data_IF_873400101117
#
_entry.id   IF_873400101117
#
_cell.length_a   1.000
_cell.length_b   1.000
_cell.length_c   1.000
_cell.angle_alpha   90.00
_cell.angle_beta   90.00
_cell.angle_gamma   90.00
#
_symmetry.space_group_name_H-M   'P 1'
#
loop_
_entity.id
_entity.type
_entity.pdbx_description
1 polymer ?
#
# COMPACT_ATOMS: atom_id res chain seq x y z
N UNK A 1 -12.60 21.39 25.42
CA UNK A 1 -12.20 20.16 25.22
C UNK A 1 -11.29 19.30 24.44
N UNK A 2 -11.37 18.80 23.29
CA UNK A 2 -11.06 18.97 22.43
C UNK A 2 -9.41 19.23 22.02
N UNK A 3 -9.20 20.64 22.59
CA UNK A 3 -8.13 21.24 21.96
C UNK A 3 -6.88 20.99 23.21
N UNK A 4 -7.38 20.38 24.35
CA UNK A 4 -6.69 19.69 25.39
C UNK A 4 -5.98 18.01 24.86
N UNK A 5 -6.67 17.76 24.06
CA UNK A 5 -6.85 16.40 23.35
C UNK A 5 -5.75 16.55 22.17
N UNK A 6 -6.26 17.62 21.47
CA UNK A 6 -5.11 17.65 20.19
C UNK A 6 -3.71 17.89 20.99
N UNK A 7 -3.75 19.15 21.89
CA UNK A 7 -2.21 19.40 22.57
C UNK A 7 -1.90 18.12 23.14
N UNK A 8 -2.04 17.28 23.60
CA UNK A 8 -1.63 16.06 24.41
C UNK A 8 -1.04 15.57 23.17
N UNK A 9 -2.26 15.05 22.18
CA UNK A 9 -1.95 14.11 21.36
C UNK A 9 -0.43 14.28 20.02
N UNK A 10 -0.68 15.68 19.85
CA UNK A 10 0.63 16.35 19.11
C UNK A 10 1.83 16.30 19.99
N UNK A 11 1.91 16.16 21.28
CA UNK A 11 3.13 16.19 22.40
C UNK A 11 3.88 14.89 22.21
N UNK A 12 2.94 13.97 22.15
CA UNK A 12 3.21 12.68 22.09
C UNK A 12 3.42 12.03 20.73
N UNK A 13 3.78 12.83 19.65
CA UNK A 13 3.90 12.60 18.02
C UNK A 13 2.59 11.58 17.86
N UNK A 14 1.37 11.48 17.92
CA UNK A 14 0.65 11.12 17.49
C UNK A 14 0.24 9.63 18.09
N UNK A 15 0.83 9.55 18.95
CA UNK A 15 0.42 8.40 20.01
C UNK A 15 -0.84 7.78 20.17
N UNK A 16 -1.31 6.78 20.43
CA UNK A 16 -2.58 6.33 20.09
C UNK A 16 -3.39 6.88 21.46
N UNK A 17 -4.71 6.37 21.49
CA UNK A 17 -5.92 6.27 22.37
C UNK A 17 -5.40 6.71 23.91
N UNK A 18 -4.86 5.31 23.95
CA UNK A 18 -4.53 5.16 25.72
C UNK A 18 -3.70 5.99 26.23
N UNK A 19 -2.29 6.06 25.37
CA UNK A 19 -1.42 7.23 25.42
C UNK A 19 -1.33 8.32 25.49
N UNK A 20 -2.48 8.61 24.90
CA UNK A 20 -3.20 10.39 24.42
C UNK A 20 -3.90 10.65 26.00
N UNK A 21 -4.52 9.10 26.63
CA UNK A 21 -5.61 9.91 27.57
C UNK A 21 -4.33 9.81 28.78
N UNK A 22 -3.43 8.79 28.90
CA UNK A 22 -2.12 8.41 30.10
C UNK A 22 -1.74 10.33 30.18
N UNK A 23 -1.41 10.78 28.86
CA UNK A 23 -0.85 12.25 29.22
C UNK A 23 -1.89 13.28 29.58
N UNK A 24 -2.88 13.22 29.46
CA UNK A 24 -4.25 14.16 29.84
C UNK A 24 -4.38 14.00 31.35
N UNK A 25 -4.23 12.53 31.63
CA UNK A 25 -4.33 12.27 33.05
C UNK A 25 -3.50 13.23 33.73
N UNK A 26 -2.43 13.47 33.69
CA UNK A 26 -1.82 13.92 34.56
C UNK A 26 -1.73 15.43 35.26
N UNK A 27 -2.52 16.20 34.07
CA UNK A 27 -3.30 17.57 34.46
C UNK A 27 -4.66 17.67 34.36
N UNK A 28 -5.40 16.35 33.62
CA UNK A 28 -7.25 17.20 33.97
C UNK A 28 -7.69 15.68 33.94
N UNK A 29 -8.35 15.56 34.80
CA UNK A 29 -9.51 14.31 35.22
C UNK A 29 -11.18 14.31 34.33
N UNK A 30 -10.97 15.19 33.71
CA UNK A 30 -12.34 15.63 33.25
C UNK A 30 -12.81 14.86 31.53
N UNK A 31 -11.60 14.41 31.05
CA UNK A 31 -11.25 14.22 29.82
C UNK A 31 -11.61 12.36 30.03
N UNK A 32 -12.58 12.09 29.10
CA UNK A 32 -12.70 10.58 29.06
C UNK A 32 -11.55 10.06 27.87
N UNK A 33 -11.18 8.23 27.79
CA UNK A 33 -10.57 7.59 27.12
C UNK A 33 -11.82 7.66 25.91
N UNK A 34 -12.72 7.76 25.67
CA UNK A 34 -14.18 7.78 24.45
C UNK A 34 -13.74 9.26 23.88
N UNK A 35 -13.45 10.29 24.46
CA UNK A 35 -12.95 11.36 23.72
C UNK A 35 -11.81 11.76 23.24
N UNK A 36 -10.71 10.78 23.53
CA UNK A 36 -9.47 10.75 23.06
C UNK A 36 -9.78 9.44 21.61
N UNK A 37 -10.48 8.85 21.72
CA UNK A 37 -10.48 7.77 20.68
C UNK A 37 -11.30 8.56 19.89
N UNK A 38 -12.53 9.46 20.04
CA UNK A 38 -13.24 10.18 18.29
C UNK A 38 -12.15 11.09 18.38
N UNK A 39 -11.22 11.76 19.02
CA UNK A 39 -10.79 12.83 18.33
C UNK A 39 -9.67 12.29 17.05
N UNK A 40 -9.01 10.48 17.93
CA UNK A 40 -7.88 10.44 17.09
C UNK A 40 -8.33 9.80 15.58
N UNK A 41 -9.68 8.84 15.92
CA UNK A 41 -10.60 8.93 14.44
C UNK A 41 -10.60 9.58 13.27
N UNK A 42 -10.95 10.78 13.39
CA UNK A 42 -10.61 12.36 12.85
C UNK A 42 -9.10 13.11 12.69
N UNK A 43 -8.27 12.24 13.54
CA UNK A 43 -6.58 13.06 13.02
C UNK A 43 -6.31 13.38 11.87
N UNK A 44 -6.23 13.68 10.92
CA UNK A 44 -5.84 13.86 9.62
C UNK A 44 -4.30 12.84 9.38
N UNK A 45 -3.33 13.33 10.41
CA UNK A 45 -1.88 12.83 10.13
C UNK A 45 -2.39 11.24 10.58
N UNK A 46 -2.84 10.69 11.57
CA UNK A 46 -3.42 9.17 12.03
C UNK A 46 -3.93 8.59 11.14
N UNK A 47 -5.25 9.63 10.24
CA UNK A 47 -6.08 8.95 8.87
C UNK A 47 -4.87 8.51 7.75
N UNK A 48 -4.18 9.26 7.63
CA UNK A 48 -3.37 9.26 6.22
C UNK A 48 -2.46 7.94 6.15
N UNK A 49 -1.90 7.73 7.62
CA UNK A 49 -1.08 6.58 8.29
C UNK A 49 -1.51 5.16 8.22
N UNK A 50 -3.48 5.45 8.28
CA UNK A 50 -4.18 4.01 8.50
C UNK A 50 -4.58 4.06 7.25
N UNK A 51 -4.46 4.81 6.26
CA UNK A 51 -4.98 4.35 5.01
C UNK A 51 -3.84 4.18 4.06
N UNK A 52 -2.70 4.49 4.05
CA UNK A 52 -1.81 3.90 4.02
C UNK A 52 -0.79 2.37 4.32
N UNK A 53 -1.71 2.35 4.99
CA UNK A 53 -1.23 0.53 5.63
C UNK A 53 -2.70 0.01 5.64
N UNK A 54 -3.68 0.17 4.96
CA UNK A 54 -4.71 -0.53 4.55
C UNK A 54 -3.93 -1.73 3.27
N UNK A 55 -3.73 -2.99 3.68
CA UNK A 55 -2.79 -3.52 3.05
C UNK A 55 -3.75 -3.32 1.89
N UNK A 56 -2.94 -3.44 0.34
CA UNK A 56 -3.50 -4.00 -1.34
C UNK A 56 -3.98 -5.15 -1.61
N UNK A 57 -4.81 -5.81 -0.31
CA UNK A 57 -5.34 -7.11 -0.46
C UNK A 57 -6.02 -7.56 -1.68
N UNK A 58 -6.00 -7.16 -2.73
CA UNK A 58 -6.87 -7.68 -3.38
C UNK A 58 -5.84 -8.76 -4.21
N UNK A 59 -5.35 -9.84 -3.32
CA UNK A 59 -5.05 -11.03 -3.54
C UNK A 59 -5.56 -11.37 -5.10
N UNK A 60 -5.40 -10.79 -6.24
CA UNK A 60 -5.97 -11.49 -7.44
C UNK A 60 -5.33 -12.85 -7.48
N UNK A 61 -6.16 -13.67 -7.32
CA UNK A 61 -5.93 -15.33 -7.68
C UNK A 61 -5.27 -15.23 -8.89
N UNK A 62 -4.34 -16.01 -8.85
CA UNK A 62 -3.17 -16.31 -10.40
C UNK A 62 -4.24 -16.99 -11.31
N UNK A 63 -3.72 -15.82 -12.43
CA UNK A 63 -5.12 -16.24 -13.53
C UNK A 63 -4.41 -17.20 -14.23
N UNK A 64 -5.22 -18.58 -13.29
CA UNK A 64 -4.97 -20.33 -14.83
C UNK A 64 -5.65 -20.02 -15.71
N UNK A 65 -4.96 -21.12 -16.32
CA UNK A 65 -4.88 -21.32 -17.66
C UNK A 65 -5.20 -23.00 -17.59
N UNK A 66 -6.42 -23.58 -18.30
CA UNK A 66 -6.71 -25.24 -18.67
C UNK A 66 -6.26 -25.74 -19.80
N UNK A 67 -5.31 -25.48 -20.46
CA UNK A 67 -5.02 -25.75 -21.58
C UNK A 67 -3.70 -25.12 -22.54
N UNK A 68 -2.51 -26.06 -22.83
CA UNK A 68 -1.30 -24.98 -24.02
C UNK A 68 -1.52 -23.88 -24.66
N UNK A 69 -1.20 -22.95 -24.71
CA UNK A 69 -1.97 -21.61 -25.86
C UNK A 69 -3.27 -21.69 -25.57
N UNK A 70 -3.80 -21.71 -24.79
CA UNK A 70 -4.93 -20.95 -24.20
C UNK A 70 -4.85 -19.48 -23.72
N UNK A 71 -4.10 -19.16 -22.89
CA UNK A 71 -3.43 -17.91 -22.55
C UNK A 71 -2.13 -17.60 -22.13
N UNK A 72 -1.62 -16.86 -22.62
CA UNK A 72 -0.11 -15.92 -22.10
C UNK A 72 0.13 -14.69 -22.10
N UNK A 73 1.13 -14.43 -21.21
CA UNK A 73 1.91 -13.14 -20.87
C UNK A 73 2.86 -12.63 -22.18
N UNK A 74 2.18 -11.46 -22.72
CA UNK A 74 3.43 -10.20 -23.53
C UNK A 74 4.10 -9.47 -22.84
N UNK A 75 5.31 -9.32 -22.93
CA UNK A 75 5.91 -8.57 -22.61
C UNK A 75 6.98 -7.98 -23.36
N UNK A 76 7.14 -6.88 -23.96
CA UNK A 76 8.04 -6.00 -24.12
C UNK A 76 9.43 -5.99 -23.01
N UNK A 77 10.78 -6.45 -23.61
CA UNK A 77 11.67 -5.40 -22.95
C UNK A 77 12.51 -4.45 -23.93
N UNK A 78 12.74 -3.14 -22.89
CA UNK A 78 12.79 -2.08 -23.90
C UNK A 78 14.44 -1.96 -23.73
N UNK A 79 15.65 -2.00 -24.95
CA UNK A 79 16.56 -2.01 -25.11
C UNK A 79 16.63 -1.01 -26.16
N UNK A 80 16.21 0.33 -25.79
CA UNK A 80 16.32 1.40 -26.75
C UNK A 80 18.09 1.59 -26.36
N UNK A 81 18.57 2.16 -25.54
CA UNK A 81 19.46 2.59 -25.23
C UNK A 81 20.82 1.74 -25.18
N UNK A 82 20.36 0.52 -25.96
CA UNK A 82 21.60 -0.60 -26.38
C UNK A 82 20.91 -1.53 -27.21
N UNK A 83 20.66 -0.67 -28.50
CA UNK A 83 20.05 -1.81 -29.80
C UNK A 83 20.82 -2.74 -30.11
N UNK A 84 20.27 -4.13 -30.62
CA UNK A 84 21.16 -4.62 -31.37
C UNK A 84 20.78 -4.70 -32.87
N UNK A 85 21.46 -3.78 -33.55
CA UNK A 85 20.94 -3.51 -35.17
C UNK A 85 19.83 -2.19 -35.13
N UNK A 86 18.81 -3.23 -35.99
CA UNK A 86 17.53 -1.99 -35.83
C UNK A 86 16.43 -2.47 -34.97
N UNK A 87 16.64 -3.25 -34.26
CA UNK A 87 15.73 -3.82 -33.27
C UNK A 87 15.78 -3.68 -31.58
N UNK A 88 15.12 -2.55 -31.02
CA UNK A 88 15.08 -1.98 -30.26
C UNK A 88 14.52 -2.28 -28.93
N UNK A 89 13.85 -3.45 -29.25
CA UNK A 89 12.91 -4.12 -28.04
C UNK A 89 12.80 -5.87 -28.18
N UNK A 90 12.45 -6.45 -26.91
CA UNK A 90 12.44 -7.90 -27.50
C UNK A 90 11.30 -8.12 -26.46
N UNK A 91 10.46 -8.29 -27.89
CA UNK A 91 8.75 -9.33 -27.19
C UNK A 91 9.27 -10.80 -26.61
N UNK A 92 8.80 -10.82 -25.21
CA UNK A 92 8.68 -11.83 -24.08
C UNK A 92 7.21 -12.55 -24.61
N UNK A 93 7.30 -13.74 -24.66
CA UNK A 93 5.80 -14.80 -24.67
C UNK A 93 5.96 -15.19 -23.46
N UNK A 94 5.25 -15.50 -22.83
CA UNK A 94 5.10 -16.79 -21.93
C UNK A 94 3.55 -17.19 -21.45
N UNK A 95 3.75 -18.92 -21.81
CA UNK A 95 2.44 -19.27 -21.94
C UNK A 95 1.84 -19.71 -20.78
N UNK A 96 0.93 -19.22 -20.04
CA UNK A 96 0.18 -19.67 -18.57
C UNK A 96 0.10 -21.04 -18.04
N UNK A 97 -0.07 -21.86 -18.73
CA UNK A 97 0.14 -23.10 -18.75
C UNK A 97 1.42 -24.03 -18.11
N UNK A 98 2.08 -23.98 -20.04
CA UNK A 98 3.22 -25.16 -19.93
C UNK A 98 4.50 -23.88 -19.44
N UNK A 99 4.26 -23.02 -19.24
CA UNK A 99 5.33 -21.74 -18.97
C UNK A 99 6.28 -22.03 -20.07
N UNK A 100 6.17 -22.48 -21.51
CA UNK A 100 7.25 -22.16 -22.50
C UNK A 100 6.71 -21.12 -22.48
N UNK A 101 8.23 -20.56 -23.47
CA UNK A 101 9.25 -18.59 -23.15
C UNK A 101 9.37 -18.80 -24.96
N UNK A 102 8.66 -17.57 -25.09
CA UNK A 102 9.51 -17.51 -26.61
C UNK A 102 9.96 -15.82 -26.65
N UNK A 103 11.17 -15.63 -27.15
CA UNK A 103 11.59 -14.50 -27.58
C UNK A 103 11.82 -13.75 -28.61
N UNK A 104 11.38 -12.69 -29.26
CA UNK A 104 11.29 -12.44 -30.67
C UNK A 104 11.83 -11.14 -30.76
N UNK A 105 13.20 -10.48 -31.40
CA UNK A 105 13.59 -9.10 -31.36
C UNK A 105 12.24 -7.90 -32.00
N UNK A 106 11.90 -7.01 -31.75
CA UNK A 106 11.18 -6.23 -32.49
C UNK A 106 12.17 -4.92 -32.66
#
# INVERSE_FOLDING_TARGET
MLSIVRGAHSRINHGGDRKTFLEIRKKWVNVTLEICNIYISYCEDCHFKREKNIAKGFVLKPVGSSSIMSRGQVNPINYQSLPDGKFKHVMTYVDHFSKFFVLRPL
#
